data_IF_075825098398
#
_entry.id   IF_075825098398
#
_cell.length_a   1.000
_cell.length_b   1.000
_cell.length_c   1.000
_cell.angle_alpha   90.00
_cell.angle_beta   90.00
_cell.angle_gamma   90.00
#
_symmetry.space_group_name_H-M   'P 1'
#
loop_
_entity.id
_entity.type
_entity.pdbx_description
1 polymer ?
#
# COMPACT_ATOMS: atom_id res chain seq x y z
N UNK A 1 9.44 14.71 15.16
CA UNK A 1 9.46 12.96 14.54
C UNK A 1 7.91 12.67 13.93
N UNK A 2 7.78 12.32 12.61
CA UNK A 2 6.33 12.44 11.97
C UNK A 2 5.92 11.42 12.70
N UNK A 3 4.43 11.86 13.35
CA UNK A 3 4.03 10.62 14.04
C UNK A 3 3.03 10.02 13.06
N UNK A 4 2.90 10.15 11.80
CA UNK A 4 2.49 8.59 10.43
C UNK A 4 3.05 7.79 10.51
N UNK A 5 4.16 7.96 10.00
CA UNK A 5 5.88 6.83 10.43
C UNK A 5 5.87 6.27 11.71
N UNK A 6 5.58 6.56 12.88
CA UNK A 6 5.81 6.33 13.96
C UNK A 6 4.76 4.96 14.15
N UNK A 7 3.57 5.61 13.93
CA UNK A 7 2.25 5.01 14.16
C UNK A 7 2.41 3.53 13.15
N UNK A 8 2.34 3.75 11.90
CA UNK A 8 2.79 2.76 10.90
C UNK A 8 3.82 1.48 10.99
N UNK A 9 4.73 2.37 11.63
CA UNK A 9 5.78 1.40 12.10
C UNK A 9 5.51 0.36 13.06
N UNK A 10 4.49 0.83 13.65
CA UNK A 10 3.98 0.11 15.23
C UNK A 10 3.33 -0.98 14.29
N UNK A 11 2.46 -0.65 13.62
CA UNK A 11 1.26 -1.54 13.25
C UNK A 11 2.09 -2.69 12.27
N UNK A 12 2.83 -1.82 11.26
CA UNK A 12 3.58 -3.00 10.84
C UNK A 12 4.57 -3.90 11.45
N UNK A 13 4.92 -3.64 12.97
CA UNK A 13 5.37 -4.63 13.06
C UNK A 13 4.56 -5.43 14.04
N UNK A 14 3.53 -5.13 14.49
CA UNK A 14 2.65 -6.56 14.88
C UNK A 14 1.66 -6.74 13.96
N UNK A 15 2.03 -6.59 12.53
CA UNK A 15 1.65 -7.35 11.29
C UNK A 15 2.45 -8.52 10.82
N UNK A 16 3.85 -8.17 10.78
CA UNK A 16 4.87 -8.73 10.12
C UNK A 16 6.07 -8.58 10.85
N UNK A 17 6.79 -8.71 11.81
CA UNK A 17 7.69 -7.91 12.12
C UNK A 17 8.78 -8.89 11.37
N UNK A 18 9.20 -9.76 10.69
CA UNK A 18 10.22 -9.90 10.08
C UNK A 18 10.17 -8.75 8.39
N UNK A 19 8.90 -8.61 8.44
CA UNK A 19 9.01 -7.45 7.38
C UNK A 19 9.44 -5.88 7.48
N UNK A 20 8.82 -5.52 9.60
CA UNK A 20 9.09 -4.67 9.59
C UNK A 20 11.05 -4.75 10.12
N UNK A 21 11.52 -5.57 10.55
CA UNK A 21 12.94 -5.73 10.89
C UNK A 21 13.63 -5.24 9.93
N UNK A 22 13.42 -5.84 8.38
CA UNK A 22 13.77 -5.64 7.16
C UNK A 22 13.28 -4.23 6.46
N UNK A 23 12.11 -3.55 6.71
CA UNK A 23 11.66 -2.43 6.68
C UNK A 23 12.54 -1.28 7.15
N UNK A 24 13.11 -1.98 8.54
CA UNK A 24 13.70 -0.25 8.95
C UNK A 24 14.89 -0.66 9.27
N UNK A 25 15.81 -1.69 8.60
CA UNK A 25 16.67 -1.81 8.25
C UNK A 25 17.37 -1.01 6.88
N UNK A 26 16.42 -1.36 6.01
CA UNK A 26 16.29 -0.63 4.76
C UNK A 26 16.36 0.85 5.05
N UNK A 27 15.23 1.73 5.80
CA UNK A 27 15.00 2.76 5.94
C UNK A 27 16.30 3.83 6.56
N UNK A 28 17.14 2.76 7.29
CA UNK A 28 18.29 3.46 7.74
C UNK A 28 19.33 3.84 7.07
N UNK A 29 19.34 3.72 5.63
CA UNK A 29 20.19 3.25 4.53
C UNK A 29 20.31 4.78 3.67
N UNK A 30 19.39 5.62 4.49
CA UNK A 30 18.92 7.41 3.85
C UNK A 30 19.17 7.39 2.37
N UNK A 31 18.57 6.69 1.52
CA UNK A 31 18.60 7.05 -0.01
C UNK A 31 17.98 8.22 -0.12
N UNK A 32 18.14 8.73 -1.44
CA UNK A 32 17.22 9.86 -2.03
C UNK A 32 15.91 9.17 -2.86
N UNK A 33 14.67 9.08 -2.51
CA UNK A 33 13.64 8.03 -2.86
C UNK A 33 13.42 8.65 -4.19
N UNK A 34 12.75 8.22 -5.26
CA UNK A 34 12.16 8.78 -6.49
C UNK A 34 10.69 8.60 -6.64
N UNK A 35 10.38 8.32 -5.27
CA UNK A 35 9.21 8.37 -4.99
C UNK A 35 8.64 9.63 -4.07
N UNK A 36 7.66 10.40 -4.09
CA UNK A 36 7.07 11.58 -3.74
C UNK A 36 5.77 11.72 -3.67
N UNK A 37 5.21 12.56 -2.90
CA UNK A 37 3.48 13.00 -2.31
C UNK A 37 3.20 14.34 -3.20
N UNK A 38 1.91 14.06 -3.60
CA UNK A 38 1.41 15.34 -3.72
C UNK A 38 -0.23 15.40 -3.08
N UNK A 39 -0.94 16.59 -3.55
CA UNK A 39 -2.16 16.60 -2.85
C UNK A 39 -2.72 16.53 -3.99
N UNK A 40 -4.13 15.98 -4.12
CA UNK A 40 -5.25 15.72 -5.29
C UNK A 40 -6.48 17.29 -4.85
N UNK A 41 -6.73 17.26 -6.02
CA UNK A 41 -7.62 18.62 -5.83
C UNK A 41 -9.17 18.70 -4.66
N UNK A 42 -9.23 17.05 -4.16
CA UNK A 42 -10.20 16.93 -3.01
C UNK A 42 -9.25 16.85 -1.59
N UNK A 43 -8.52 17.11 -1.84
CA UNK A 43 -7.64 17.19 -0.61
C UNK A 43 -6.55 15.84 0.21
N UNK A 44 -6.93 14.92 -0.87
CA UNK A 44 -6.54 13.63 -0.67
C UNK A 44 -4.90 13.71 -0.56
N UNK A 45 -4.08 12.76 -0.12
CA UNK A 45 -2.35 12.78 -0.28
C UNK A 45 -2.35 11.60 -1.28
N UNK A 46 -1.75 11.82 -2.00
CA UNK A 46 -1.24 11.06 -3.24
C UNK A 46 0.29 10.71 -3.56
N UNK A 47 0.33 9.72 -3.81
CA UNK A 47 1.92 8.83 -4.22
C UNK A 47 2.48 9.03 -5.71
N UNK A 48 3.48 9.50 -6.18
CA UNK A 48 4.03 10.17 -7.64
C UNK A 48 5.13 9.41 -7.56
N UNK A 49 5.67 9.29 -8.78
CA UNK A 49 7.09 8.73 -8.94
C UNK A 49 7.92 9.62 -10.19
N UNK A 50 8.77 9.58 -9.76
CA UNK A 50 9.72 10.43 -10.91
C UNK A 50 10.25 9.42 -11.81
N UNK A 51 10.18 9.03 -12.90
CA UNK A 51 9.84 8.44 -14.05
C UNK A 51 11.40 8.94 -14.56
N UNK A 52 11.99 7.64 -15.92
CA UNK A 52 13.21 8.07 -16.40
C UNK A 52 13.08 9.65 -17.55
N UNK A 53 12.15 9.52 -17.58
CA UNK A 53 11.57 10.75 -18.80
C UNK A 53 10.42 11.40 -18.33
N UNK A 54 9.73 11.54 -17.34
CA UNK A 54 8.45 12.07 -16.69
C UNK A 54 7.84 11.71 -15.35
N UNK A 55 7.28 12.28 -14.82
CA UNK A 55 6.94 12.66 -13.32
C UNK A 55 5.15 11.25 -13.35
N UNK A 56 5.24 10.00 -12.47
CA UNK A 56 3.98 9.98 -12.76
C UNK A 56 3.08 9.84 -11.80
N UNK A 57 1.78 10.00 -11.63
CA UNK A 57 0.96 10.19 -10.31
C UNK A 57 0.56 8.65 -10.15
N UNK A 58 0.40 7.75 -9.57
CA UNK A 58 -0.26 6.43 -9.18
C UNK A 58 -1.47 6.74 -8.80
N UNK A 59 -2.32 7.47 -8.07
CA UNK A 59 -3.83 7.83 -8.21
C UNK A 59 -4.36 8.96 -8.79
N UNK A 60 -5.12 9.16 -8.85
CA UNK A 60 -5.80 10.28 -9.34
C UNK A 60 -5.47 11.72 -8.48
N UNK A 61 -5.23 12.59 -9.64
CA UNK A 61 -4.65 14.41 -9.17
C UNK A 61 -6.05 14.94 -8.93
N UNK A 62 -7.24 14.36 -8.90
CA UNK A 62 -9.18 15.19 -8.78
C UNK A 62 -9.16 14.50 -7.49
N UNK A 63 -9.64 13.17 -7.71
CA UNK A 63 -10.47 12.40 -6.48
C UNK A 63 -9.99 10.88 -6.35
N UNK A 64 -8.88 10.43 -5.59
CA UNK A 64 -8.62 9.23 -5.56
C UNK A 64 -9.54 8.30 -5.11
N UNK A 65 -10.65 8.60 -4.13
CA UNK A 65 -11.31 7.84 -3.28
C UNK A 65 -12.61 7.76 -4.75
N UNK A 66 -12.78 8.60 -5.58
CA UNK A 66 -13.96 8.09 -6.75
C UNK A 66 -13.05 7.21 -7.93
N UNK A 67 -12.10 7.10 -7.95
CA UNK A 67 -11.26 6.38 -8.70
C UNK A 67 -10.95 5.13 -7.85
N UNK A 68 -11.14 5.06 -7.05
CA UNK A 68 -10.90 3.42 -6.51
C UNK A 68 -12.28 2.97 -5.98
N UNK A 69 -13.02 3.79 -6.37
CA UNK A 69 -14.64 3.42 -6.52
C UNK A 69 -15.09 2.54 -7.72
N UNK A 70 -14.42 3.56 -8.85
CA UNK A 70 -14.81 3.08 -10.47
C UNK A 70 -13.90 1.60 -10.49
N UNK A 71 -12.46 1.56 -10.00
CA UNK A 71 -11.33 0.70 -10.34
C UNK A 71 -11.91 -0.51 -9.14
N UNK A 72 -12.28 -0.35 -8.49
CA UNK A 72 -12.51 -1.62 -7.40
C UNK A 72 -14.29 -2.05 -7.83
N UNK A 73 -14.84 -1.89 -8.81
CA UNK A 73 -16.46 -1.87 -8.49
C UNK A 73 -16.62 -3.20 -9.60
N UNK A 74 -16.14 -3.46 -10.08
CA UNK A 74 -15.66 -4.91 -10.89
C UNK A 74 -15.40 -6.16 -9.71
N UNK A 75 -14.66 -5.45 -8.91
CA UNK A 75 -14.45 -6.59 -7.31
C UNK A 75 -15.67 -6.51 -5.95
N UNK A 76 -16.49 -6.23 -6.28
CA UNK A 76 -17.14 -5.54 -5.61
C UNK A 76 -18.10 -7.02 -5.00
N UNK A 77 -18.04 -7.48 -4.03
CA UNK A 77 -18.83 -9.09 -3.41
C UNK A 77 -18.34 -9.49 -4.21
N UNK A 78 -17.00 -9.89 -4.14
CA UNK A 78 -16.62 -11.43 -4.60
C UNK A 78 -16.68 -12.72 -3.85
N UNK A 79 -17.10 -13.88 -4.72
CA UNK A 79 -17.66 -15.52 -3.96
C UNK A 79 -16.48 -15.13 -2.22
N UNK A 80 -17.17 -15.56 -1.25
CA UNK A 80 -17.02 -15.89 0.00
C UNK A 80 -15.26 -16.39 0.07
N UNK A 81 -15.19 -17.43 -0.77
CA UNK A 81 -13.34 -17.97 -0.76
C UNK A 81 -12.75 -17.43 -1.66
N UNK A 82 -12.89 -16.22 -2.27
CA UNK A 82 -11.97 -15.65 -3.27
C UNK A 82 -11.27 -14.90 -2.98
N UNK A 83 -10.16 -13.98 -3.11
CA UNK A 83 -9.14 -13.64 -2.85
C UNK A 83 -8.40 -12.51 -3.73
N UNK A 84 -8.13 -11.37 -3.92
CA UNK A 84 -7.64 -10.19 -5.19
C UNK A 84 -6.19 -10.09 -4.54
N UNK A 85 -5.51 -10.45 -5.78
CA UNK A 85 -4.24 -10.12 -5.61
C UNK A 85 -4.03 -8.81 -6.31
N UNK A 86 -3.29 -7.67 -5.74
CA UNK A 86 -3.20 -6.44 -6.93
C UNK A 86 -1.26 -5.92 -6.55
N UNK A 87 -1.15 -5.38 -7.47
CA UNK A 87 0.38 -4.93 -8.24
C UNK A 87 0.58 -3.74 -7.49
N UNK A 88 1.07 -2.92 -6.51
CA UNK A 88 1.35 -1.96 -6.39
C UNK A 88 0.30 -1.39 -4.99
N UNK A 89 0.57 -0.67 -4.31
CA UNK A 89 0.35 -0.38 -3.10
C UNK A 89 -0.03 1.39 -3.10
N UNK A 90 0.51 1.62 -4.17
CA UNK A 90 -0.10 3.32 -4.26
C UNK A 90 0.00 4.04 -2.73
N UNK A 91 -1.40 4.80 -2.62
CA UNK A 91 -1.34 5.38 -1.23
C UNK A 91 -2.14 4.54 -0.27
N UNK A 92 -2.53 3.36 -0.60
CA UNK A 92 -3.37 2.36 -0.16
C UNK A 92 -4.22 2.52 -0.53
N UNK A 93 -5.42 3.29 -0.92
CA UNK A 93 -6.74 3.40 -1.35
C UNK A 93 -7.75 2.73 -1.89
N UNK A 94 -6.96 1.49 -2.76
CA UNK A 94 -7.66 0.54 -3.75
C UNK A 94 -7.59 -0.49 -2.89
N UNK A 95 -6.44 -1.29 -1.91
CA UNK A 95 -6.77 -1.91 -1.19
C UNK A 95 -8.00 -1.78 0.36
N UNK A 96 -7.67 -0.44 0.69
CA UNK A 96 -8.77 -0.11 1.49
C UNK A 96 -10.19 -0.34 0.70
N UNK A 97 -10.38 0.25 -0.20
CA UNK A 97 -11.66 -0.21 -0.99
C UNK A 97 -12.47 -1.38 -1.32
N UNK A 98 -11.18 -2.27 -1.86
CA UNK A 98 -11.74 -3.86 -1.70
C UNK A 98 -12.17 -4.27 -0.32
N UNK A 99 -11.80 -4.16 0.80
CA UNK A 99 -11.89 -4.40 1.91
C UNK A 99 -13.36 -3.64 3.00
N UNK A 100 -13.55 -2.45 2.06
CA UNK A 100 -14.84 -2.05 2.43
C UNK A 100 -15.88 -2.68 1.92
N UNK A 101 -15.82 -2.68 0.36
CA UNK A 101 -16.55 -3.75 -0.34
C UNK A 101 -16.88 -5.37 -0.48
N UNK A 102 -16.23 -5.74 0.49
CA UNK A 102 -15.93 -7.09 0.72
C UNK A 102 -15.89 -7.48 2.57
N UNK A 103 -17.16 -6.98 2.94
CA UNK A 103 -16.78 -7.25 4.60
C UNK A 103 -16.78 -8.93 4.91
N UNK A 104 -17.29 -9.94 4.20
CA UNK A 104 -17.14 -11.07 4.66
C UNK A 104 -15.93 -12.22 4.62
N UNK A 105 -15.09 -12.03 4.85
CA UNK A 105 -13.84 -12.71 5.21
C UNK A 105 -12.38 -12.53 3.84
N UNK A 106 -13.03 -12.01 2.98
CA UNK A 106 -12.07 -11.85 1.92
C UNK A 106 -10.90 -11.43 1.62
N UNK A 107 -9.59 -11.48 1.21
CA UNK A 107 -8.58 -11.01 1.73
C UNK A 107 -7.99 -10.43 0.58
N UNK A 108 -7.15 -9.64 0.87
CA UNK A 108 -6.28 -9.00 -0.58
C UNK A 108 -4.59 -9.07 -0.15
N UNK A 109 -3.95 -9.04 -1.17
CA UNK A 109 -2.74 -9.96 -1.21
C UNK A 109 -1.90 -8.50 -2.01
N UNK A 110 -1.17 -7.67 -1.03
CA UNK A 110 -0.90 -6.73 -2.59
C UNK A 110 0.71 -6.66 -2.94
N UNK A 111 1.41 -6.86 -4.10
CA UNK A 111 2.60 -6.79 -4.04
C UNK A 111 3.22 -5.50 -4.78
N UNK A 112 4.04 -5.24 -3.86
CA UNK A 112 4.61 -3.41 -4.05
C UNK A 112 6.22 -3.84 -4.87
N UNK A 113 6.42 -3.33 -5.88
CA UNK A 113 7.64 -3.63 -6.65
C UNK A 113 8.61 -2.96 -6.22
N UNK A 114 8.19 -1.74 -6.01
CA UNK A 114 9.07 -0.52 -5.84
C UNK A 114 9.62 -0.03 -4.08
N UNK A 115 10.50 0.36 -3.64
CA UNK A 115 11.23 0.35 -2.05
C UNK A 115 10.79 1.74 -1.77
N UNK A 116 10.89 2.35 -2.83
CA UNK A 116 10.40 4.26 -2.35
C UNK A 116 9.60 4.51 -3.12
N UNK A 117 8.77 3.52 -3.60
CA UNK A 117 6.84 4.14 -3.07
C UNK A 117 6.62 3.35 -1.99
N UNK A 118 7.41 2.27 -1.55
CA UNK A 118 6.42 1.97 0.23
C UNK A 118 7.33 2.65 1.14
N UNK A 119 8.27 3.21 1.22
CA UNK A 119 8.97 4.12 1.85
C UNK A 119 7.99 5.07 2.04
N UNK A 120 8.16 5.89 1.27
CA UNK A 120 7.26 7.21 0.85
C UNK A 120 6.04 6.98 1.60
N UNK A 121 5.37 6.09 1.15
CA UNK A 121 3.82 5.46 1.87
C UNK A 121 4.11 5.82 3.06
N UNK A 122 4.58 4.88 3.57
CA UNK A 122 4.80 4.82 5.40
C UNK A 122 5.19 5.88 5.93
N UNK A 123 6.30 6.63 5.11
CA UNK A 123 6.54 8.31 5.80
C UNK A 123 5.34 9.25 5.91
N UNK A 124 4.34 8.93 5.13
CA UNK A 124 3.46 10.18 4.47
C UNK A 124 2.02 10.02 4.57
N UNK A 125 1.68 8.55 4.50
CA UNK A 125 0.22 8.02 4.37
C UNK A 125 -0.01 7.18 5.56
N UNK A 126 -1.50 7.89 6.40
CA UNK A 126 -1.59 6.92 7.32
C UNK A 126 -2.37 5.86 6.83
N UNK A 127 -1.31 4.34 7.06
CA UNK A 127 -1.83 3.38 6.54
C UNK A 127 -2.22 1.92 7.59
N UNK A 128 -2.36 2.72 9.13
CA UNK A 128 -2.70 2.33 9.72
C UNK A 128 -3.86 1.12 10.08
N UNK A 129 -5.37 1.59 9.55
CA UNK A 129 -6.07 0.71 9.08
C UNK A 129 -5.61 -0.24 8.31
N UNK A 130 -5.17 -0.41 7.19
CA UNK A 130 -5.06 -1.34 6.66
C UNK A 130 -3.94 -2.24 7.47
N UNK A 131 -2.79 -2.10 7.70
CA UNK A 131 -2.00 -2.54 8.16
C UNK A 131 -2.52 -3.52 9.59
N UNK A 132 -3.42 -2.90 10.42
CA UNK A 132 -4.14 -3.86 11.61
C UNK A 132 -5.25 -4.48 10.77
N UNK A 133 -5.93 -4.24 9.30
CA UNK A 133 -6.70 -5.37 8.84
C UNK A 133 -5.97 -7.01 8.87
N UNK A 134 -7.01 -7.86 9.40
CA UNK A 134 -6.01 -9.20 9.44
C UNK A 134 -6.75 -9.86 7.95
N UNK A 135 -6.66 -9.19 6.65
CA UNK A 135 -6.98 -9.82 5.67
C UNK A 135 -6.78 -8.73 4.67
N UNK A 136 -5.90 -7.84 5.53
CA UNK A 136 -4.45 -6.97 4.14
C UNK A 136 -3.22 -7.98 4.32
N UNK A 137 -2.92 -8.05 3.18
CA UNK A 137 -1.36 -8.51 3.27
C UNK A 137 -0.43 -7.81 2.17
N UNK A 138 0.72 -7.44 2.58
CA UNK A 138 2.07 -7.01 1.58
C UNK A 138 3.04 -7.62 1.48
N UNK A 139 3.55 -7.84 0.35
CA UNK A 139 4.74 -8.30 0.16
C UNK A 139 5.53 -7.32 -0.84
N UNK A 140 6.61 -6.67 -0.41
CA UNK A 140 7.07 -5.37 -0.35
C UNK A 140 8.40 -6.22 -1.44
N UNK A 141 9.39 -5.84 -2.44
CA UNK A 141 10.18 -6.21 -3.10
C UNK A 141 10.99 -6.12 -2.59
N UNK A 142 12.45 -7.03 -2.57
CA UNK A 142 13.92 -7.32 -1.63
C UNK A 142 13.39 -7.36 -0.17
N UNK A 143 12.16 -7.19 0.30
CA UNK A 143 12.22 -6.98 1.59
C UNK A 143 11.37 -8.63 2.06
N UNK A 144 10.35 -8.83 1.87
CA UNK A 144 9.93 -10.24 1.87
C UNK A 144 9.26 -11.08 0.56
N UNK A 145 9.80 -10.43 -1.03
CA UNK A 145 9.45 -10.96 -2.03
C UNK A 145 8.29 -12.43 -1.79
N UNK A 146 9.14 -12.88 -0.56
CA UNK A 146 9.05 -14.47 -1.03
C UNK A 146 8.04 -14.98 -0.41
N UNK A 147 6.95 -14.14 0.29
CA UNK A 147 6.14 -14.02 1.02
C UNK A 147 4.59 -13.94 0.30
N UNK A 148 5.08 -13.20 -1.17
CA UNK A 148 3.98 -13.31 -2.19
C UNK A 148 3.76 -14.77 -2.68
N UNK A 149 4.76 -15.07 -2.79
CA UNK A 149 4.45 -16.79 -3.89
C UNK A 149 4.19 -17.81 -2.80
N UNK A 150 3.88 -17.80 -1.11
CA UNK A 150 3.31 -18.02 -0.16
C UNK A 150 1.97 -17.92 -0.44
N UNK A 151 1.50 -17.07 -0.49
CA UNK A 151 0.20 -16.40 -0.13
C UNK A 151 -0.52 -17.28 -1.28
N UNK A 152 0.52 -17.41 -2.87
CA UNK A 152 -0.46 -18.34 -3.47
C UNK A 152 -0.67 -19.47 -3.84
N UNK A 153 0.17 -19.99 -2.77
CA UNK A 153 0.17 -21.36 -2.55
C UNK A 153 -0.63 -22.03 -1.03
#
# INVERSE_FOLDING_TARGET
MNTIYENNLKALKQKNEKLWEAFYTYAKQQKESRAFTAVAKNGEVIIGYHGKDRDFNLNSTYNPSKEAEKLMAKYDTIPDNAFLCMYGLANGIFAKRFLECNPHGNAIYVYEPDLDIFMTAMQEIDLTELLNNNRFFIAVESLNTDDFGDFLL
#
